data_IF_308390010470
#
_entry.id   IF_308390010470
#
_cell.length_a   1.000
_cell.length_b   1.000
_cell.length_c   1.000
_cell.angle_alpha   90.00
_cell.angle_beta   90.00
_cell.angle_gamma   90.00
#
_symmetry.space_group_name_H-M   'P 1'
#
loop_
_entity.id
_entity.type
_entity.pdbx_description
1 polymer ?
#
# COMPACT_ATOMS: atom_id res chain seq x y z
N UNK A 1 -18.82 -11.89 -22.88
CA UNK A 1 -19.04 -13.06 -22.20
C UNK A 1 -17.93 -12.73 -21.02
N UNK A 2 -18.36 -12.88 -19.49
CA UNK A 2 -17.50 -12.26 -19.32
C UNK A 2 -17.27 -13.97 -18.33
N UNK A 3 -16.35 -14.02 -17.48
CA UNK A 3 -15.58 -15.06 -17.23
C UNK A 3 -15.10 -14.51 -16.17
N UNK A 4 -15.00 -15.67 -14.68
CA UNK A 4 -14.11 -15.58 -13.68
C UNK A 4 -13.01 -16.28 -13.93
N UNK A 5 -11.81 -16.31 -13.53
CA UNK A 5 -10.23 -16.71 -13.43
C UNK A 5 -9.84 -16.82 -11.89
N UNK A 6 -9.52 -17.96 -11.43
CA UNK A 6 -8.78 -18.52 -9.99
C UNK A 6 -7.45 -18.70 -10.62
N UNK A 7 -6.34 -18.15 -9.76
CA UNK A 7 -5.13 -18.33 -9.87
C UNK A 7 -4.59 -18.58 -8.56
N UNK A 8 -3.64 -19.50 -8.12
CA UNK A 8 -2.90 -19.93 -7.02
C UNK A 8 -1.61 -19.95 -7.18
N UNK A 9 -1.02 -19.01 -6.45
CA UNK A 9 0.58 -18.81 -6.90
C UNK A 9 0.76 -18.41 -5.66
N UNK A 10 2.28 -18.41 -6.04
CA UNK A 10 3.18 -17.67 -4.85
C UNK A 10 4.05 -16.94 -5.94
N UNK A 11 4.60 -15.95 -5.47
CA UNK A 11 6.02 -14.63 -5.53
C UNK A 11 7.16 -15.92 -6.00
N UNK A 12 8.38 -15.62 -6.55
CA UNK A 12 9.39 -16.26 -6.49
C UNK A 12 10.83 -15.89 -5.83
N UNK A 13 11.22 -16.29 -5.29
CA UNK A 13 12.52 -15.62 -4.22
C UNK A 13 13.24 -14.34 -5.25
N UNK A 14 13.37 -14.44 -6.48
CA UNK A 14 13.85 -12.93 -7.07
C UNK A 14 12.56 -12.23 -7.74
N UNK A 15 11.51 -12.10 -6.62
CA UNK A 15 10.04 -10.85 -7.49
C UNK A 15 11.11 -9.57 -6.91
N UNK A 16 11.14 -9.31 -8.52
CA UNK A 16 11.45 -7.74 -8.91
C UNK A 16 10.49 -6.55 -8.33
N UNK A 17 9.69 -6.88 -7.84
CA UNK A 17 8.72 -6.01 -7.62
C UNK A 17 8.86 -5.26 -5.89
N UNK A 18 9.26 -6.52 -5.06
CA UNK A 18 9.25 -6.75 -3.60
C UNK A 18 10.35 -6.68 -3.42
N UNK A 19 10.19 -5.36 -2.42
CA UNK A 19 11.71 -5.43 -1.49
C UNK A 19 11.83 -5.92 0.33
N UNK A 20 11.75 -7.23 0.44
CA UNK A 20 12.16 -7.12 1.94
C UNK A 20 13.44 -7.32 2.59
N UNK A 21 13.37 -6.62 3.08
CA UNK A 21 14.47 -6.17 4.39
C UNK A 21 14.32 -6.66 5.67
N UNK A 22 15.31 -6.93 5.84
CA UNK A 22 16.05 -7.49 7.36
C UNK A 22 15.52 -6.20 8.85
N UNK A 23 15.47 -7.27 9.79
CA UNK A 23 15.09 -6.11 10.96
C UNK A 23 16.01 -5.12 11.11
N UNK A 24 16.90 -5.46 10.80
CA UNK A 24 18.85 -4.79 10.94
C UNK A 24 18.10 -3.49 9.91
N UNK A 25 17.88 -4.13 8.95
CA UNK A 25 18.07 -2.35 7.65
C UNK A 25 16.46 -1.48 7.66
N UNK A 26 15.57 -1.90 8.91
CA UNK A 26 14.75 -0.29 9.42
C UNK A 26 15.30 0.30 10.30
N UNK A 27 14.53 1.20 10.14
CA UNK A 27 15.19 2.35 11.10
C UNK A 27 14.98 2.18 12.83
N UNK A 28 14.23 0.83 13.36
CA UNK A 28 14.04 0.46 14.60
C UNK A 28 14.52 -0.35 15.22
N UNK A 29 15.39 -1.27 13.95
CA UNK A 29 16.08 -2.47 13.82
C UNK A 29 15.19 -3.52 14.74
N UNK A 30 13.87 -3.62 14.83
CA UNK A 30 13.13 -4.47 15.67
C UNK A 30 12.50 -5.23 14.95
N UNK A 31 11.82 -5.27 13.83
CA UNK A 31 10.96 -5.85 12.62
C UNK A 31 11.33 -5.56 11.70
N UNK A 32 11.08 -6.89 10.84
CA UNK A 32 11.28 -6.83 9.17
C UNK A 32 10.23 -5.53 8.77
N UNK A 33 10.91 -5.38 7.24
CA UNK A 33 9.75 -4.45 6.65
C UNK A 33 9.85 -5.05 5.17
N UNK A 34 8.40 -4.76 4.56
CA UNK A 34 8.15 -4.98 2.89
C UNK A 34 7.43 -3.64 2.12
N UNK A 35 8.26 -3.23 1.07
CA UNK A 35 7.40 -2.74 0.22
C UNK A 35 7.63 -2.92 -1.11
N UNK A 36 6.20 -2.47 -1.65
CA UNK A 36 6.38 -3.09 -3.22
C UNK A 36 6.70 -2.17 -4.03
N UNK A 37 7.44 -1.94 -5.66
CA UNK A 37 7.54 -0.91 -6.47
C UNK A 37 6.73 -1.72 -7.76
N UNK A 38 6.01 -1.25 -8.12
CA UNK A 38 5.42 -1.91 -9.78
C UNK A 38 5.40 -1.32 -11.04
N UNK A 39 5.76 -0.22 -10.80
CA UNK A 39 6.03 0.74 -12.22
C UNK A 39 7.57 0.50 -12.16
N UNK A 40 8.01 0.13 -13.86
CA UNK A 40 7.06 0.48 -14.91
C UNK A 40 5.85 -0.66 -15.18
N UNK A 41 6.54 -2.27 -14.84
CA UNK A 41 6.07 -3.40 -15.47
C UNK A 41 6.42 -4.61 -14.65
N UNK A 42 6.51 -4.51 -13.27
CA UNK A 42 6.74 -4.95 -12.02
C UNK A 42 5.47 -5.97 -11.70
N UNK A 43 4.31 -5.20 -11.55
CA UNK A 43 3.30 -5.20 -11.20
C UNK A 43 2.98 -7.65 -11.51
N UNK A 44 3.60 -7.66 -12.60
CA UNK A 44 3.58 -9.19 -13.29
C UNK A 44 4.03 -10.28 -12.41
N UNK A 45 4.96 -9.34 -11.29
CA UNK A 45 6.01 -10.32 -10.61
C UNK A 45 5.37 -10.56 -9.15
N UNK A 46 4.88 -10.03 -8.55
CA UNK A 46 3.71 -9.96 -7.59
C UNK A 46 2.34 -10.57 -7.89
N UNK A 47 1.77 -10.23 -9.15
CA UNK A 47 0.20 -10.77 -9.26
C UNK A 47 0.32 -11.16 -11.01
N UNK A 48 -0.07 -12.54 -10.72
CA UNK A 48 -0.51 -12.44 -12.54
C UNK A 48 -1.69 -11.54 -13.25
N UNK A 49 -1.09 -10.88 -13.91
CA UNK A 49 -1.84 -9.76 -14.80
C UNK A 49 -1.80 -9.39 -15.75
N UNK A 50 -2.78 -8.98 -16.51
CA UNK A 50 -1.95 -7.86 -18.08
C UNK A 50 -1.37 -6.62 -17.62
N UNK A 51 -0.28 -6.69 -17.70
CA UNK A 51 0.45 -5.71 -16.64
C UNK A 51 0.88 -4.87 -17.77
N UNK A 52 -0.25 -3.61 -18.44
CA UNK A 52 -0.09 -2.43 -18.87
C UNK A 52 -0.61 -1.59 -18.46
N UNK A 53 -0.56 -0.41 -18.78
CA UNK A 53 -1.15 1.06 -18.67
C UNK A 53 -2.13 1.03 -19.25
N UNK A 54 -2.70 0.04 -20.50
CA UNK A 54 -3.73 0.34 -21.25
C UNK A 54 -5.07 -0.26 -20.74
N UNK A 55 -5.10 -1.09 -19.48
CA UNK A 55 -5.97 -1.57 -18.76
C UNK A 55 -5.94 -1.31 -17.57
N UNK A 56 -7.02 -0.81 -17.29
CA UNK A 56 -7.39 -0.49 -16.02
C UNK A 56 -8.52 -1.00 -15.47
N UNK A 57 -8.80 -1.73 -13.92
CA UNK A 57 -9.10 -2.32 -13.48
C UNK A 57 -9.05 -1.91 -11.66
N UNK A 58 -10.44 -2.02 -11.17
CA UNK A 58 -10.56 -2.16 -9.66
C UNK A 58 -9.71 -3.35 -8.77
N UNK A 59 -9.42 -3.29 -7.35
CA UNK A 59 -9.17 -4.59 -6.96
C UNK A 59 -9.80 -4.29 -5.47
N UNK A 60 -10.33 -5.33 -5.11
CA UNK A 60 -10.31 -5.73 -3.69
C UNK A 60 -9.19 -6.85 -3.29
N UNK A 61 -8.20 -6.70 -1.73
CA UNK A 61 -7.36 -7.21 -1.34
C UNK A 61 -7.22 -7.73 -0.15
N UNK A 62 -7.60 -9.03 0.71
CA UNK A 62 -7.44 -9.54 2.09
C UNK A 62 -5.94 -9.81 2.15
N UNK A 63 -5.22 -9.49 3.29
CA UNK A 63 -3.62 -9.80 3.34
C UNK A 63 -3.36 -9.61 4.52
N UNK A 64 -3.11 -11.18 4.70
CA UNK A 64 -2.79 -11.87 6.21
C UNK A 64 -1.37 -11.74 6.58
N UNK A 65 -0.76 -10.73 8.11
CA UNK A 65 1.04 -10.52 8.20
C UNK A 65 0.83 -10.36 9.09
N UNK A 66 1.93 -10.75 10.16
CA UNK A 66 2.19 -10.54 11.39
C UNK A 66 1.69 -9.70 12.08
N UNK A 67 0.75 -10.35 13.81
CA UNK A 67 -0.03 -9.21 13.87
C UNK A 67 0.69 -8.21 14.65
N UNK A 68 2.10 -7.73 14.86
CA UNK A 68 2.43 -6.70 15.15
C UNK A 68 2.81 -6.02 13.95
N UNK A 69 2.59 -5.98 12.65
CA UNK A 69 2.88 -5.05 11.81
C UNK A 69 1.65 -5.11 11.06
N UNK A 70 1.95 -3.51 10.18
CA UNK A 70 0.25 -3.07 10.06
C UNK A 70 0.84 -3.13 8.43
N UNK A 71 -0.02 -3.54 7.67
CA UNK A 71 -0.24 -3.49 6.07
C UNK A 71 -0.97 -2.28 5.81
N UNK A 72 -0.67 -1.83 4.50
CA UNK A 72 -1.60 -0.47 3.71
C UNK A 72 -0.91 -1.26 2.30
N UNK A 73 -1.71 -0.50 0.94
CA UNK A 73 -2.03 -0.60 -0.07
C UNK A 73 -2.84 -0.10 -0.66
N UNK A 74 -2.52 0.47 -1.71
CA UNK A 74 -3.00 1.88 -2.70
C UNK A 74 -4.03 1.39 -3.01
N UNK A 75 -4.95 1.41 -1.45
CA UNK A 75 -6.43 1.60 -2.00
C UNK A 75 -7.39 1.63 -0.47
N UNK A 76 -8.17 1.82 -0.34
CA UNK A 76 -9.00 2.23 0.92
C UNK A 76 -9.14 1.20 2.12
N UNK A 77 -8.82 1.32 3.09
CA UNK A 77 -9.04 0.22 4.05
C UNK A 77 -10.38 -0.19 4.57
N UNK A 78 -11.28 -1.67 4.85
CA UNK A 78 -12.29 -1.86 4.61
C UNK A 78 -12.28 -2.42 6.05
N UNK A 79 -13.22 -2.04 6.97
CA UNK A 79 -13.51 -2.56 8.51
C UNK A 79 -12.74 -2.31 9.29
N UNK A 80 -12.38 -2.93 10.03
CA UNK A 80 -11.43 -3.24 11.47
C UNK A 80 -9.94 -4.38 10.91
N UNK A 81 -9.22 -4.30 11.26
CA UNK A 81 -8.41 -6.00 11.09
C UNK A 81 -8.52 -6.86 11.85
N UNK A 82 -8.68 -7.93 11.72
CA UNK A 82 -9.07 -9.67 11.84
C UNK A 82 -7.96 -9.85 12.60
N UNK A 83 -7.74 -10.28 13.70
CA UNK A 83 -6.42 -10.88 14.48
C UNK A 83 -7.22 -12.42 14.59
N UNK A 84 -6.27 -13.08 13.80
CA UNK A 84 -6.21 -14.60 13.98
C UNK A 84 -4.89 -15.08 14.48
N UNK A 85 -4.63 -15.52 15.90
CA UNK A 85 -3.74 -15.83 16.13
C UNK A 85 -2.50 -14.94 16.29
N UNK A 86 -1.08 -15.60 15.74
CA UNK A 86 -0.36 -14.74 15.19
C UNK A 86 -0.26 -13.61 13.75
N UNK A 87 -1.18 -13.59 13.33
CA UNK A 87 -1.38 -12.91 12.19
C UNK A 87 -2.38 -11.76 12.10
N UNK A 88 -2.69 -10.87 11.53
CA UNK A 88 -3.62 -10.06 11.31
C UNK A 88 -4.14 -9.57 10.01
N UNK A 89 -5.36 -9.51 9.30
CA UNK A 89 -6.04 -9.62 8.17
C UNK A 89 -6.72 -8.25 8.31
N UNK A 90 -6.23 -7.67 6.80
CA UNK A 90 -6.22 -6.22 6.43
C UNK A 90 -7.19 -6.23 5.32
N UNK A 91 -8.45 -5.68 5.08
CA UNK A 91 -9.33 -5.90 3.95
C UNK A 91 -9.51 -4.44 3.28
N UNK A 92 -9.02 -4.30 1.91
CA UNK A 92 -9.00 -3.55 1.21
C UNK A 92 -9.92 -3.41 -0.29
N UNK A 93 -9.96 -1.94 -0.44
CA UNK A 93 -11.09 -1.92 -1.77
C UNK A 93 -10.15 -0.88 -2.75
N UNK A 94 -10.41 -1.03 -3.60
CA UNK A 94 -9.62 0.02 -5.00
C UNK A 94 -10.93 0.63 -5.76
N UNK A 95 -11.96 1.19 -5.30
CA UNK A 95 -12.99 1.50 -6.25
C UNK A 95 -12.60 2.04 -7.75
N UNK A 96 -11.72 2.32 -7.76
CA UNK A 96 -11.14 3.29 -8.83
C UNK A 96 -10.31 2.57 -9.87
N UNK A 97 -10.92 2.53 -11.46
CA UNK A 97 -9.72 1.96 -11.98
C UNK A 97 -8.61 2.19 -12.00
N UNK A 98 -7.54 1.31 -11.85
CA UNK A 98 -5.79 1.56 -11.85
C UNK A 98 -5.33 1.05 -12.62
N UNK A 99 -4.37 1.51 -13.77
CA UNK A 99 -3.18 0.62 -13.94
C UNK A 99 -2.59 -0.56 -13.25
N UNK A 100 -2.28 -1.13 -13.87
CA UNK A 100 -1.47 -2.44 -12.67
C UNK A 100 -0.13 -1.93 -12.16
N UNK A 101 0.62 -0.99 -12.56
CA UNK A 101 1.88 -0.38 -11.82
C UNK A 101 1.06 0.54 -10.78
N UNK A 102 0.07 0.71 -10.61
CA UNK A 102 -0.15 1.64 -9.12
C UNK A 102 -0.50 0.73 -8.31
N UNK A 103 -0.30 -1.13 -8.28
CA UNK A 103 -0.73 -1.85 -6.92
C UNK A 103 0.47 -1.81 -6.35
N UNK A 104 0.32 -0.94 -5.15
CA UNK A 104 1.33 -0.83 -3.78
C UNK A 104 0.73 -2.08 -2.83
N UNK A 105 1.82 -2.13 -1.86
CA UNK A 105 1.67 -2.76 -0.73
C UNK A 105 2.65 -2.68 -0.07
N UNK A 106 2.56 -2.38 1.28
CA UNK A 106 3.69 -2.15 2.26
C UNK A 106 3.30 -3.03 3.44
N UNK A 107 4.15 -3.72 4.42
CA UNK A 107 4.41 -4.19 5.76
C UNK A 107 4.85 -3.66 6.34
N UNK A 108 5.26 -3.34 7.72
CA UNK A 108 6.14 -3.25 8.68
C UNK A 108 5.58 -2.61 9.91
N UNK A 109 6.57 -2.33 10.64
CA UNK A 109 6.17 -1.73 12.07
C UNK A 109 5.93 -0.11 11.86
N UNK A 110 4.92 0.45 11.98
CA UNK A 110 4.78 1.59 11.22
C UNK A 110 4.19 2.11 12.17
N UNK A 111 3.80 3.75 12.65
CA UNK A 111 2.48 4.63 13.44
C UNK A 111 1.68 5.40 12.37
N UNK A 112 0.58 6.02 12.96
CA UNK A 112 0.12 6.99 11.96
C UNK A 112 -0.08 8.51 12.99
N UNK A 113 0.35 9.43 12.21
CA UNK A 113 0.09 10.80 12.16
C UNK A 113 -1.14 11.44 11.03
N UNK A 114 -2.33 12.08 11.69
CA UNK A 114 -2.80 12.54 10.94
C UNK A 114 -2.80 13.97 10.38
N UNK A 115 -2.31 14.19 9.56
CA UNK A 115 -2.73 15.84 8.90
C UNK A 115 -3.83 16.97 8.49
N UNK A 116 -4.70 16.22 8.45
CA UNK A 116 -5.84 16.51 7.93
C UNK A 116 -7.29 15.32 7.94
N UNK A 117 -8.30 16.05 7.64
CA UNK A 117 -9.08 14.76 7.64
C UNK A 117 -9.09 13.50 6.55
N UNK A 118 -8.02 14.14 5.71
CA UNK A 118 -7.89 12.83 4.55
C UNK A 118 -6.44 12.23 4.22
N UNK A 119 -5.60 13.12 5.12
CA UNK A 119 -4.30 13.28 4.73
C UNK A 119 -3.64 12.63 6.28
N UNK A 120 -2.80 11.61 5.84
CA UNK A 120 -1.82 10.91 7.09
C UNK A 120 -0.94 10.77 6.23
N UNK A 121 0.35 10.79 7.50
CA UNK A 121 1.75 10.33 7.34
C UNK A 121 1.92 8.90 8.27
N UNK A 122 2.46 7.78 7.71
CA UNK A 122 2.81 6.59 8.20
C UNK A 122 4.19 5.94 8.34
N UNK A 123 5.16 6.26 8.79
CA UNK A 123 6.33 6.02 9.26
C UNK A 123 6.63 4.91 10.21
N UNK A 124 7.91 4.63 10.33
CA UNK A 124 8.66 4.23 11.49
C UNK A 124 8.24 4.91 12.70
N UNK A 125 8.57 4.83 14.22
CA UNK A 125 8.27 5.28 14.87
C UNK A 125 9.24 6.41 15.43
N UNK A 126 10.55 5.97 15.17
CA UNK A 126 12.10 6.93 15.44
C UNK A 126 11.52 7.93 14.27
N UNK A 127 11.07 8.08 12.80
CA UNK A 127 11.15 8.98 11.67
C UNK A 127 9.44 9.53 12.14
N UNK A 128 8.44 9.58 12.51
CA UNK A 128 7.02 9.80 11.75
C UNK A 128 6.83 11.08 12.56
N UNK A 129 7.85 11.87 13.28
CA UNK A 129 7.32 13.02 13.95
C UNK A 129 8.08 13.91 13.02
N UNK A 130 8.97 13.74 12.87
CA UNK A 130 9.96 14.76 11.47
C UNK A 130 9.19 14.66 10.10
N UNK A 131 8.81 13.52 9.62
CA UNK A 131 7.90 13.50 8.93
C UNK A 131 6.47 14.07 8.85
N UNK A 132 6.36 13.95 9.98
CA UNK A 132 4.60 14.79 10.13
C UNK A 132 5.15 16.25 9.99
N UNK A 133 6.01 16.62 10.47
CA UNK A 133 6.45 18.07 10.45
C UNK A 133 6.44 18.72 9.18
N UNK A 134 7.72 17.67 8.38
CA UNK A 134 7.81 18.20 7.05
C UNK A 134 6.84 18.34 6.01
N UNK A 135 6.13 17.13 6.17
CA UNK A 135 4.68 16.90 5.20
C UNK A 135 3.54 17.63 5.74
N UNK A 136 3.63 18.71 6.54
CA UNK A 136 2.47 19.08 7.63
C UNK A 136 1.49 20.44 6.46
N UNK A 137 2.29 20.48 5.51
CA UNK A 137 1.02 21.50 3.81
C UNK A 137 0.68 20.43 3.36
N UNK A 138 0.80 19.70 3.33
CA UNK A 138 -0.16 18.34 2.14
C UNK A 138 -1.63 18.51 1.95
N UNK A 139 -2.11 19.42 2.80
CA UNK A 139 -3.64 19.60 2.70
C UNK A 139 -3.97 20.72 1.94
N UNK A 140 -2.64 21.56 1.97
CA UNK A 140 -2.81 22.88 1.38
C UNK A 140 -2.35 22.92 0.14
N UNK A 141 -1.63 21.89 -0.54
CA UNK A 141 -0.72 21.75 -1.51
C UNK A 141 -2.14 20.64 -2.72
N UNK A 142 -3.01 19.75 -1.58
CA UNK A 142 -3.88 18.93 -2.12
C UNK A 142 -4.90 20.17 -2.85
N UNK A 143 -5.57 21.30 -1.62
CA UNK A 143 -6.37 21.56 -1.96
C UNK A 143 -6.29 23.13 -3.21
N UNK A 144 -5.07 23.27 -3.43
CA UNK A 144 -4.20 23.95 -4.57
C UNK A 144 -4.39 23.50 -5.90
N UNK A 145 -4.20 22.23 -5.77
CA UNK A 145 -4.37 21.08 -6.77
C UNK A 145 -5.65 21.06 -7.26
N UNK A 146 -6.70 20.76 -6.28
CA UNK A 146 -7.93 20.68 -6.68
C UNK A 146 -8.49 22.07 -7.18
N UNK A 147 -8.41 23.36 -6.52
CA UNK A 147 -8.29 24.70 -7.11
C UNK A 147 -8.29 24.65 -8.60
N UNK A 148 -7.01 24.51 -9.01
CA UNK A 148 -6.12 24.47 -10.77
C UNK A 148 -7.09 23.45 -11.45
N UNK A 149 -7.10 21.74 -10.98
CA UNK A 149 -7.10 21.08 -12.07
C UNK A 149 -8.70 20.20 -12.02
N UNK A 150 -9.43 20.64 -10.48
CA UNK A 150 -10.21 19.57 -9.99
C UNK A 150 -10.50 19.05 -9.06
N UNK A 151 -11.24 18.42 -8.55
CA UNK A 151 -11.25 17.67 -7.37
C UNK A 151 -10.91 16.40 -7.41
N UNK A 152 -10.17 16.34 -6.07
CA UNK A 152 -9.53 14.87 -5.86
C UNK A 152 -10.66 13.77 -5.75
N UNK A 153 -10.61 12.52 -6.88
CA UNK A 153 -10.82 11.43 -7.21
C UNK A 153 -11.08 10.23 -6.01
N UNK A 154 -9.74 10.42 -5.26
CA UNK A 154 -9.29 9.20 -4.34
C UNK A 154 -9.89 8.82 -3.43
#
# INVERSE_FOLDING_TARGET
MIFNLSIIYKTGEKCSALQFLKAEQTVTKKKPYLFSQCQSIYARSIVPCMDTPAVKQTYNAVVAVPSDLICLMSAIAVGQPEVDGKLTKYSFKQSIRIPSYLLAIVVGFMEKRDLSMRCAIWAEPKVIDEAFYEFGETEKMLQTAENLVGKYRW
#
